data_IF_524257265876
#
_entry.id   IF_524257265876
#
_cell.length_a   1.000
_cell.length_b   1.000
_cell.length_c   1.000
_cell.angle_alpha   90.00
_cell.angle_beta   90.00
_cell.angle_gamma   90.00
#
_symmetry.space_group_name_H-M   'P 1'
#
loop_
_entity.id
_entity.type
_entity.pdbx_description
1 polymer ?
#
# COMPACT_ATOMS: atom_id res chain seq x y z
N UNK A 1 -14.31 2.20 0.61
CA UNK A 1 -14.49 2.06 -0.89
C UNK A 1 -15.14 0.75 -1.12
N UNK A 2 -15.53 0.36 -1.80
CA UNK A 2 -16.31 -1.14 -1.86
C UNK A 2 -15.72 -1.37 -3.30
N UNK A 3 -14.80 -2.36 -3.16
CA UNK A 3 -14.12 -3.25 -4.42
C UNK A 3 -14.95 -3.71 -4.96
N UNK A 4 -15.37 -3.44 -6.18
CA UNK A 4 -16.68 -4.19 -6.74
C UNK A 4 -16.27 -5.51 -7.16
N UNK A 5 -17.29 -6.22 -6.77
CA UNK A 5 -17.47 -8.13 -6.57
C UNK A 5 -16.82 -8.80 -8.03
N UNK A 6 -17.38 -7.57 -9.35
CA UNK A 6 -17.28 -7.94 -10.40
C UNK A 6 -15.40 -7.88 -11.19
N UNK A 7 -14.80 -6.85 -10.56
CA UNK A 7 -13.50 -6.57 -10.61
C UNK A 7 -12.53 -7.57 -10.29
N UNK A 8 -12.91 -8.58 -8.91
CA UNK A 8 -12.52 -9.54 -8.34
C UNK A 8 -12.73 -11.11 -9.17
N UNK A 9 -14.08 -10.85 -9.55
CA UNK A 9 -14.27 -11.91 -10.70
C UNK A 9 -13.92 -12.49 -12.03
N UNK A 10 -13.25 -11.00 -12.19
CA UNK A 10 -12.14 -10.57 -13.75
C UNK A 10 -11.05 -11.11 -13.44
N UNK A 11 -10.41 -10.77 -12.15
CA UNK A 11 -9.18 -10.86 -11.82
C UNK A 11 -8.81 -12.81 -11.60
N UNK A 12 -10.28 -13.41 -10.82
CA UNK A 12 -9.81 -14.81 -10.76
C UNK A 12 -9.62 -15.79 -11.98
N UNK A 13 -10.15 -15.16 -12.88
CA UNK A 13 -10.93 -15.96 -13.78
C UNK A 13 -9.79 -15.59 -14.61
N UNK A 14 -8.89 -14.76 -14.95
CA UNK A 14 -7.62 -14.71 -15.62
C UNK A 14 -6.58 -15.39 -14.60
N UNK A 15 -6.19 -15.56 -13.33
CA UNK A 15 -5.67 -16.08 -12.60
C UNK A 15 -5.89 -17.74 -12.99
N UNK A 16 -6.56 -18.00 -13.20
CA UNK A 16 -7.75 -19.34 -13.36
C UNK A 16 -6.63 -19.89 -14.91
N UNK A 17 -6.55 -18.97 -15.69
CA UNK A 17 -6.70 -19.73 -17.57
C UNK A 17 -5.43 -19.75 -17.19
N UNK A 18 -4.69 -19.24 -16.38
CA UNK A 18 -2.47 -19.26 -16.75
C UNK A 18 -2.28 -20.82 -15.81
N UNK A 19 -2.10 -21.33 -16.48
CA UNK A 19 -0.98 -22.70 -15.59
C UNK A 19 0.01 -22.77 -14.72
N UNK A 20 1.18 -21.66 -15.23
CA UNK A 20 2.12 -21.56 -14.75
C UNK A 20 2.05 -20.64 -13.58
N UNK A 21 2.11 -21.25 -11.98
CA UNK A 21 1.98 -20.51 -10.71
C UNK A 21 2.83 -18.89 -10.80
N UNK A 22 4.52 -19.51 -11.43
CA UNK A 22 5.42 -18.44 -11.38
C UNK A 22 4.65 -17.57 -12.24
N UNK A 23 4.13 -17.51 -13.72
CA UNK A 23 3.43 -16.67 -14.16
C UNK A 23 2.11 -15.69 -13.81
N UNK A 24 1.49 -16.63 -12.96
CA UNK A 24 0.31 -15.62 -11.88
C UNK A 24 0.94 -14.73 -10.84
N UNK A 25 1.79 -15.20 -10.61
CA UNK A 25 2.75 -14.64 -9.34
C UNK A 25 2.51 -13.02 -10.66
N UNK A 26 3.66 -13.29 -11.52
CA UNK A 26 4.37 -12.22 -12.21
C UNK A 26 2.82 -11.31 -12.40
N UNK A 27 1.77 -11.82 -13.08
CA UNK A 27 0.48 -11.20 -13.55
C UNK A 27 0.23 -10.40 -12.37
N UNK A 28 0.13 -11.00 -11.24
CA UNK A 28 -0.34 -10.27 -10.23
C UNK A 28 0.42 -9.08 -10.09
N UNK A 29 1.98 -8.59 -9.51
CA UNK A 29 2.86 -7.60 -9.42
C UNK A 29 2.86 -6.87 -10.92
N UNK A 30 2.16 -7.15 -12.01
CA UNK A 30 2.82 -6.36 -13.36
C UNK A 30 1.55 -5.48 -13.83
N UNK A 31 0.36 -6.67 -13.28
CA UNK A 31 -1.21 -5.93 -13.63
C UNK A 31 -2.12 -5.34 -12.57
N UNK A 32 -2.18 -6.75 -11.90
CA UNK A 32 -3.20 -6.46 -10.45
C UNK A 32 -3.19 -5.50 -9.41
N UNK A 33 -1.77 -5.71 -9.14
CA UNK A 33 -1.57 -4.42 -8.04
C UNK A 33 -1.13 -3.27 -8.12
N UNK A 34 -0.18 -2.96 -9.49
CA UNK A 34 -0.59 -1.54 -9.75
C UNK A 34 -1.71 -0.92 -10.57
N UNK A 35 -3.19 -1.20 -10.69
CA UNK A 35 -4.47 -1.30 -10.77
C UNK A 35 -4.78 -0.92 -9.46
N UNK A 36 -5.08 -1.64 -8.37
CA UNK A 36 -5.07 -1.68 -6.96
C UNK A 36 -4.79 -0.03 -5.94
N UNK A 37 -3.40 -0.53 -6.83
CA UNK A 37 -2.82 0.74 -6.22
C UNK A 37 -2.51 2.42 -6.76
N UNK A 38 -3.54 2.09 -7.86
CA UNK A 38 -3.63 3.30 -9.32
C UNK A 38 -4.44 4.13 -8.33
N UNK A 39 -3.63 5.52 -8.51
CA UNK A 39 -3.91 7.33 -7.55
C UNK A 39 -3.75 6.95 -5.79
N UNK A 40 -3.34 5.98 -5.29
CA UNK A 40 -3.25 5.41 -3.72
C UNK A 40 -2.35 6.53 -3.17
N UNK A 41 -1.22 7.54 -3.98
CA UNK A 41 -0.37 8.67 -3.83
C UNK A 41 -1.33 9.80 -2.60
N UNK A 42 -2.50 9.62 -3.38
CA UNK A 42 -3.97 10.93 -2.96
C UNK A 42 -4.69 10.14 -2.23
N UNK A 43 -4.83 8.78 -1.94
CA UNK A 43 -5.73 8.29 -0.59
C UNK A 43 -5.71 8.53 0.76
N UNK A 44 -6.40 8.78 1.74
CA UNK A 44 -6.67 8.61 3.18
C UNK A 44 -7.44 7.55 3.48
N UNK A 45 -6.74 6.42 3.43
CA UNK A 45 -7.46 5.09 3.53
C UNK A 45 -7.75 4.80 5.29
N UNK A 46 -8.67 4.63 5.20
CA UNK A 46 -9.72 4.29 6.91
C UNK A 46 -8.66 2.96 7.53
N UNK A 47 -8.75 2.69 8.89
CA UNK A 47 -8.65 1.37 9.22
C UNK A 47 -9.65 0.25 8.53
N UNK A 48 -10.36 0.77 8.17
CA UNK A 48 -11.18 -0.56 7.77
C UNK A 48 -10.85 -0.94 5.63
N UNK A 49 -10.79 0.17 5.37
CA UNK A 49 -9.84 0.19 3.81
C UNK A 49 -9.04 -0.67 3.65
N UNK A 50 -8.18 -0.56 4.99
CA UNK A 50 -6.57 -1.33 4.84
C UNK A 50 -6.69 -2.53 5.25
N UNK A 51 -8.02 -3.01 5.98
CA UNK A 51 -8.29 -4.36 6.83
C UNK A 51 -8.81 -4.73 5.06
N UNK A 52 -9.76 -4.01 4.10
CA UNK A 52 -10.59 -5.14 3.00
C UNK A 52 -9.01 -5.49 1.87
N UNK A 53 -7.87 -3.72 1.96
CA UNK A 53 -7.30 -4.44 1.46
C UNK A 53 -6.26 -5.69 1.18
N UNK A 54 -6.07 -5.74 2.42
CA UNK A 54 -5.34 -6.92 2.86
C UNK A 54 -6.18 -7.83 2.88
N UNK A 55 -8.17 -8.10 3.00
CA UNK A 55 -8.61 -10.00 2.85
C UNK A 55 -8.29 -9.84 1.09
N UNK A 56 -8.49 -8.27 0.45
CA UNK A 56 -8.80 -8.61 -0.91
C UNK A 56 -7.11 -9.30 -1.17
N UNK A 57 -6.21 -9.05 -1.42
CA UNK A 57 -4.69 -9.64 -1.51
C UNK A 57 -4.37 -11.21 -0.95
N UNK A 58 -4.75 -10.95 0.53
CA UNK A 58 -5.00 -12.53 0.47
C UNK A 58 -5.73 -13.88 -0.33
N UNK A 59 -7.26 -13.35 -0.99
CA UNK A 59 -7.96 -13.84 -1.49
C UNK A 59 -7.20 -14.04 -2.88
N UNK A 60 -6.57 -13.38 -3.46
CA UNK A 60 -5.93 -13.45 -4.84
C UNK A 60 -4.86 -14.11 -4.81
N UNK A 61 -3.80 -14.35 -3.61
CA UNK A 61 -2.66 -14.80 -3.07
C UNK A 61 -3.43 -16.62 -3.08
N UNK A 62 -4.37 -16.75 -2.58
CA UNK A 62 -4.98 -17.81 -2.38
C UNK A 62 -5.10 -18.73 -3.96
N UNK A 63 -6.04 -18.00 -4.88
CA UNK A 63 -6.22 -18.57 -5.37
C UNK A 63 -4.80 -18.98 -6.92
N UNK A 64 -3.72 -17.89 -6.58
CA UNK A 64 -2.59 -18.46 -7.16
C UNK A 64 -1.99 -19.23 -6.78
N UNK A 65 -1.25 -19.42 -4.76
CA UNK A 65 -0.76 -20.69 -4.89
C UNK A 65 -1.71 -21.73 -5.12
N UNK A 66 -3.26 -21.56 -4.32
CA UNK A 66 -4.24 -23.09 -4.67
C UNK A 66 -3.51 -23.42 -3.34
N UNK A 67 -4.28 -25.04 -3.49
CA UNK A 67 -4.69 -26.16 -1.99
C UNK A 67 -2.74 -26.01 -1.73
N UNK A 68 -2.36 -26.29 -0.53
CA UNK A 68 -1.24 -27.30 -0.47
C UNK A 68 -1.60 -28.92 0.32
N UNK A 69 -0.58 -29.91 -0.32
CA UNK A 69 -0.68 -31.18 -0.26
C UNK A 69 -0.19 -31.07 1.37
N UNK A 70 0.15 -32.03 2.16
CA UNK A 70 0.38 -32.34 3.20
C UNK A 70 0.67 -33.81 3.44
N UNK A 71 1.29 -34.26 3.34
CA UNK A 71 1.48 -35.83 3.48
C UNK A 71 0.54 -37.19 2.20
N UNK A 72 -0.64 -36.58 1.43
CA UNK A 72 -1.38 -36.85 0.82
C UNK A 72 -2.41 -35.94 0.84
N UNK A 73 -2.67 -35.33 2.17
CA UNK A 73 -4.16 -34.71 2.22
C UNK A 73 -4.12 -33.30 1.71
N UNK A 74 -5.12 -33.03 1.04
CA UNK A 74 -5.17 -31.25 0.53
C UNK A 74 -5.65 -30.60 1.04
N UNK A 75 -4.95 -29.54 1.25
CA UNK A 75 -5.59 -28.26 2.55
C UNK A 75 -5.53 -27.06 1.99
N UNK A 76 -6.38 -26.15 3.01
CA UNK A 76 -5.94 -24.45 2.53
C UNK A 76 -4.72 -23.98 2.52
N UNK A 77 -3.85 -23.30 2.13
CA UNK A 77 -2.47 -22.70 2.64
C UNK A 77 -2.96 -21.75 3.31
N UNK A 78 -2.30 -21.65 4.35
CA UNK A 78 -2.68 -20.99 5.77
C UNK A 78 -1.79 -19.39 5.19
N UNK A 79 -2.12 -18.51 6.17
CA UNK A 79 -1.64 -17.15 5.70
C UNK A 79 -0.26 -16.73 5.99
N UNK A 80 0.33 -17.15 6.55
CA UNK A 80 1.83 -17.69 6.67
C UNK A 80 2.63 -17.71 5.83
N UNK A 81 1.82 -18.94 5.72
CA UNK A 81 2.47 -19.85 4.39
C UNK A 81 2.82 -18.53 2.97
N UNK A 82 1.46 -18.33 2.75
CA UNK A 82 1.26 -17.27 1.62
C UNK A 82 2.44 -16.47 1.65
N UNK A 83 2.27 -15.57 2.82
CA UNK A 83 3.27 -14.59 3.15
C UNK A 83 4.95 -15.05 2.89
N UNK A 84 5.20 -16.40 3.30
CA UNK A 84 6.74 -16.76 3.13
C UNK A 84 6.54 -16.79 1.51
N UNK A 85 6.04 -17.34 0.79
CA UNK A 85 5.90 -17.76 -0.53
C UNK A 85 5.86 -16.62 -1.69
N UNK A 86 5.10 -15.70 -1.08
CA UNK A 86 4.96 -14.54 -1.86
C UNK A 86 6.80 -13.39 -1.44
N UNK A 87 7.36 -13.06 -0.51
CA UNK A 87 8.60 -12.63 -0.08
C UNK A 87 8.32 -10.72 -0.33
N UNK A 88 7.42 -10.44 -0.63
CA UNK A 88 7.15 -9.21 -1.18
C UNK A 88 6.33 -8.36 0.02
N UNK A 89 6.15 -7.03 0.01
CA UNK A 89 5.52 -6.39 0.95
C UNK A 89 4.16 -6.34 0.76
N UNK A 90 3.47 -5.99 1.74
CA UNK A 90 1.88 -5.89 2.23
C UNK A 90 1.36 -5.15 1.13
N UNK A 91 0.18 -4.90 0.58
CA UNK A 91 -0.19 -4.23 -0.64
C UNK A 91 -0.57 -2.67 0.32
N UNK A 92 -0.91 -2.74 1.74
CA UNK A 92 -0.99 -1.81 2.57
C UNK A 92 0.73 -0.77 2.63
N UNK A 93 1.69 -1.95 2.86
CA UNK A 93 2.75 -1.27 2.96
C UNK A 93 3.25 -0.58 1.51
N UNK A 94 2.86 -0.83 0.20
CA UNK A 94 3.17 -0.52 -1.14
C UNK A 94 2.36 0.91 -1.36
N UNK A 95 1.15 0.60 -0.70
CA UNK A 95 0.20 2.12 -0.71
C UNK A 95 0.90 3.36 0.40
N UNK A 96 1.75 3.07 1.47
CA UNK A 96 2.44 4.17 2.44
C UNK A 96 3.40 4.39 1.82
N UNK A 97 4.47 3.68 1.06
CA UNK A 97 5.69 4.05 0.28
C UNK A 97 5.39 4.76 -0.56
N UNK A 98 4.04 4.97 -1.82
CA UNK A 98 3.39 5.50 -2.69
C UNK A 98 3.48 6.68 -2.15
N UNK A 99 2.19 7.26 -0.67
CA UNK A 99 2.33 8.46 -0.16
C UNK A 99 3.79 9.06 0.42
N UNK A 100 4.41 8.31 0.59
CA UNK A 100 5.76 8.66 1.03
C UNK A 100 6.51 9.52 0.09
N UNK A 101 6.84 8.58 -1.19
CA UNK A 101 7.19 9.01 -2.58
C UNK A 101 6.77 10.32 -2.82
N UNK A 102 5.58 10.51 -2.89
CA UNK A 102 4.83 11.36 -3.32
C UNK A 102 4.28 12.50 -2.72
N UNK A 103 4.78 12.72 -0.97
CA UNK A 103 5.04 13.39 -0.50
C UNK A 103 6.40 13.95 -0.90
N UNK A 104 7.78 13.48 -0.34
CA UNK A 104 8.93 14.14 -0.89
C UNK A 104 8.97 14.58 -2.31
N UNK A 105 8.31 14.21 -3.10
CA UNK A 105 8.23 14.85 -4.36
C UNK A 105 7.98 16.28 -4.75
N UNK A 106 6.26 15.70 -4.27
CA UNK A 106 5.49 17.17 -3.92
C UNK A 106 6.76 18.81 -3.19
N UNK A 107 7.07 17.87 -1.94
CA UNK A 107 7.64 19.04 -1.55
C UNK A 107 8.98 19.68 -2.14
N UNK A 108 9.66 18.63 -3.08
CA UNK A 108 10.46 19.12 -4.05
C UNK A 108 10.63 20.06 -5.08
N UNK A 109 9.17 20.12 -5.11
CA UNK A 109 8.62 21.30 -6.13
C UNK A 109 8.76 22.95 -6.11
N UNK A 110 8.57 23.66 -7.40
CA UNK A 110 8.69 24.74 -6.92
C UNK A 110 7.58 25.47 -6.34
N UNK A 111 7.53 26.51 -5.68
CA UNK A 111 6.56 27.00 -4.48
C UNK A 111 5.47 27.55 -4.96
N UNK A 112 5.26 27.94 -6.57
CA UNK A 112 4.62 28.05 -7.35
C UNK A 112 3.84 27.27 -7.61
N UNK A 113 4.32 25.86 -7.64
CA UNK A 113 3.13 24.86 -7.97
C UNK A 113 1.90 24.40 -7.26
N UNK A 114 0.55 24.15 -7.83
CA UNK A 114 -0.47 23.98 -7.14
C UNK A 114 -0.23 22.82 -6.34
N UNK A 115 0.03 21.45 -6.38
CA UNK A 115 0.12 20.53 -5.62
C UNK A 115 0.77 20.81 -4.22
N UNK A 116 1.96 21.99 -4.43
CA UNK A 116 2.61 22.10 -3.31
C UNK A 116 2.49 23.05 -2.48
N UNK A 117 1.48 24.10 -2.80
CA UNK A 117 0.62 25.32 -2.77
C UNK A 117 -0.29 24.42 -1.49
N UNK A 118 -1.05 23.27 -2.13
CA UNK A 118 -2.21 22.72 -1.25
C UNK A 118 -1.67 22.23 -0.04
N UNK A 119 -0.43 21.37 -0.60
CA UNK A 119 0.37 20.71 0.69
C UNK A 119 0.38 21.39 2.30
N UNK A 120 0.84 22.97 1.94
CA UNK A 120 1.49 24.02 2.85
C UNK A 120 0.40 24.73 3.05
N UNK A 121 -0.73 24.82 2.89
CA UNK A 121 -2.19 25.77 2.80
C UNK A 121 -2.15 25.17 4.16
N UNK A 122 -2.34 25.84 4.98
CA UNK A 122 -3.56 26.61 6.33
C UNK A 122 -4.90 26.44 5.98
N UNK A 123 -5.41 25.62 6.25
CA UNK A 123 -7.19 25.62 6.15
C UNK A 123 -7.08 26.28 7.30
N UNK A 124 -8.08 27.31 6.89
CA UNK A 124 -8.40 28.39 8.38
C UNK A 124 -10.04 28.21 8.31
N UNK A 125 -10.24 28.08 9.83
CA UNK A 125 -11.91 27.65 10.27
C UNK A 125 -11.36 26.89 11.21
N UNK A 126 -13.00 26.39 12.30
CA UNK A 126 -12.87 25.30 13.08
C UNK A 126 -13.28 24.09 12.54
N UNK A 127 -12.35 23.21 13.15
CA UNK A 127 -13.11 21.56 12.81
C UNK A 127 -14.66 21.58 13.06
N UNK A 128 -15.29 20.90 12.31
CA UNK A 128 -16.09 20.94 12.53
C UNK A 128 -16.80 19.76 13.77
N UNK A 129 -18.09 19.30 14.95
CA UNK A 129 -17.82 18.57 15.84
C UNK A 129 -18.19 17.55 15.04
N UNK A 130 -17.30 16.47 15.77
CA UNK A 130 -17.38 14.89 15.52
C UNK A 130 -16.06 14.03 15.52
N UNK A 131 -16.17 13.34 15.01
CA UNK A 131 -14.51 12.56 14.52
C UNK A 131 -13.94 12.71 13.42
N UNK A 132 -12.64 13.45 14.05
CA UNK A 132 -11.76 14.17 12.57
C UNK A 132 -11.69 13.24 11.71
N UNK A 133 -11.77 13.77 10.51
CA UNK A 133 -11.40 13.22 9.01
C UNK A 133 -9.87 12.56 9.14
N UNK A 134 -9.54 11.94 8.92
CA UNK A 134 -8.22 11.92 9.06
C UNK A 134 -7.91 12.75 7.55
N UNK A 135 -6.95 13.29 7.55
CA UNK A 135 -6.23 14.21 6.47
C UNK A 135 -5.27 13.49 5.61
N UNK A 136 -4.16 13.09 4.67
CA UNK A 136 -3.58 12.73 4.23
C UNK A 136 -2.40 13.23 4.45
N UNK A 137 -2.27 14.62 5.13
CA UNK A 137 -0.58 14.78 5.65
C UNK A 137 -0.60 14.15 6.55
N UNK A 138 -1.61 13.60 7.81
CA UNK A 138 -1.57 13.31 9.06
C UNK A 138 -1.11 11.61 8.98
N UNK A 139 -1.21 11.11 7.90
CA UNK A 139 -1.01 9.59 7.46
C UNK A 139 0.43 9.57 6.76
N UNK A 140 0.68 10.58 6.21
CA UNK A 140 2.54 10.99 6.40
C UNK A 140 3.34 11.17 7.10
N UNK A 141 2.86 11.75 8.40
CA UNK A 141 3.52 12.39 9.16
C UNK A 141 3.21 11.19 10.25
N UNK A 142 2.52 10.32 10.20
CA UNK A 142 2.56 8.65 11.59
C UNK A 142 3.38 8.04 10.31
N UNK A 143 3.39 7.76 9.39
CA UNK A 143 4.57 6.72 8.64
C UNK A 143 5.66 7.09 8.20
N UNK A 144 6.21 8.65 8.46
CA UNK A 144 7.37 8.78 8.67
C UNK A 144 7.84 8.39 10.11
N UNK A 145 7.01 9.10 10.89
CA UNK A 145 7.60 9.05 12.57
C UNK A 145 7.86 7.41 12.88
N UNK A 146 6.97 6.52 12.39
CA UNK A 146 7.74 5.23 12.41
C UNK A 146 8.47 4.77 11.87
N UNK A 147 9.37 5.40 10.84
CA UNK A 147 10.53 5.02 10.10
C UNK A 147 11.60 5.57 11.03
N UNK A 148 11.41 6.88 12.12
CA UNK A 148 12.27 7.74 12.93
C UNK A 148 12.56 9.00 12.68
N UNK A 149 11.59 9.45 11.45
CA UNK A 149 11.96 10.94 11.30
C UNK A 149 10.50 11.94 11.21
N UNK A 150 10.94 12.17 12.34
CA UNK A 150 10.02 13.27 13.34
C UNK A 150 9.53 14.56 12.38
N UNK A 151 10.83 15.53 11.36
CA UNK A 151 10.57 16.20 10.74
C UNK A 151 10.53 15.76 9.40
N UNK A 152 9.60 15.07 8.61
CA UNK A 152 9.72 14.30 7.24
C UNK A 152 9.68 15.59 6.64
N UNK A 153 8.97 16.59 6.54
CA UNK A 153 9.41 18.04 5.68
C UNK A 153 10.75 18.16 5.86
N UNK A 154 11.55 18.46 6.08
CA UNK A 154 13.07 18.78 6.31
C UNK A 154 13.91 17.68 5.25
N UNK A 155 13.40 15.95 5.77
CA UNK A 155 14.24 15.19 5.45
C UNK A 155 13.76 14.77 3.77
N UNK A 156 12.22 15.43 3.50
CA UNK A 156 12.39 15.16 2.01
C UNK A 156 12.75 16.20 0.76
N UNK A 157 13.56 17.32 1.74
CA UNK A 157 13.38 18.18 0.87
C UNK A 157 15.20 17.75 0.30
N UNK A 158 16.09 17.06 1.20
CA UNK A 158 16.99 16.19 0.06
C UNK A 158 16.55 14.78 -0.62
N UNK A 159 17.03 14.55 -1.08
CA UNK A 159 16.57 13.84 -2.07
C UNK A 159 17.16 12.07 -1.72
N UNK A 160 18.51 12.28 -1.40
CA UNK A 160 19.65 11.14 -1.14
C UNK A 160 18.73 10.50 0.27
N UNK A 161 18.68 11.80 1.17
CA UNK A 161 18.05 11.52 2.85
C UNK A 161 16.75 10.67 2.60
N UNK A 162 15.63 11.29 1.80
CA UNK A 162 14.44 10.77 1.27
C UNK A 162 14.62 9.39 0.82
N UNK A 163 15.69 9.04 0.21
CA UNK A 163 15.72 7.92 -0.52
C UNK A 163 15.98 6.44 0.43
N UNK A 164 17.13 7.06 1.36
CA UNK A 164 16.87 6.47 2.20
C UNK A 164 16.43 6.14 2.92
N UNK A 165 15.17 6.45 3.59
CA UNK A 165 13.86 6.51 4.07
C UNK A 165 13.33 5.42 3.80
N UNK A 166 13.11 5.80 2.40
CA UNK A 166 11.86 5.05 1.45
C UNK A 166 12.78 3.56 1.09
N UNK A 167 13.81 3.41 1.66
CA UNK A 167 14.69 2.08 1.63
C UNK A 167 14.01 1.29 2.84
N UNK A 168 14.07 1.78 3.87
CA UNK A 168 14.04 1.48 5.41
C UNK A 168 12.79 1.01 4.98
N UNK A 169 11.53 1.13 4.36
CA UNK A 169 9.87 1.18 4.32
C UNK A 169 9.96 -0.55 3.51
N UNK A 170 10.96 -0.25 2.42
CA UNK A 170 11.13 -1.59 1.92
C UNK A 170 11.53 -2.82 2.20
N UNK A 171 12.50 -2.32 3.55
CA UNK A 171 13.13 -3.96 4.44
C UNK A 171 11.67 -4.57 5.14
N UNK A 172 11.44 -5.86 4.71
CA UNK A 172 10.36 -6.19 5.04
C UNK A 172 9.42 -6.38 6.66
N UNK A 173 10.18 -5.76 7.45
CA UNK A 173 9.79 -6.24 8.68
C UNK A 173 9.79 -5.20 9.28
N UNK A 174 9.55 -3.41 8.81
CA UNK A 174 9.46 -2.45 9.77
C UNK A 174 7.41 -1.98 9.77
N UNK A 175 6.72 -2.33 8.57
CA UNK A 175 5.61 -2.12 8.32
C UNK A 175 4.43 -3.35 8.96
N UNK A 176 4.78 -4.26 9.02
CA UNK A 176 4.09 -5.65 9.35
C UNK A 176 3.59 -6.15 10.66
N UNK A 177 4.23 -5.19 12.11
CA UNK A 177 3.78 -5.02 13.36
C UNK A 177 2.70 -3.81 12.99
N UNK A 178 1.34 -3.77 12.78
CA UNK A 178 -0.04 -3.07 13.21
C UNK A 178 -1.17 -4.10 12.74
#
# INVERSE_FOLDING_TARGET
>A
MKFGDGMFSVVILVIHTIQLHKNKLKLYKTLIRPVLASVSETWVPSKSDKGSLGVFKRKILKAIVGPTNDGGEWRITYSNELYTLYKENDIVAYIKINHLRWAGQVIRLEEQSPARRVLVAVVEGRRQRGRPKLRWEDGVMEDARKLGERNWRNAARNWDDWQKILKKVLAPKVLLCQ
#
